data_IF_205655978325
#
_entry.id   IF_205655978325
#
_cell.length_a   1.000
_cell.length_b   1.000
_cell.length_c   1.000
_cell.angle_alpha   90.00
_cell.angle_beta   90.00
_cell.angle_gamma   90.00
#
_symmetry.space_group_name_H-M   'P 1'
#
loop_
_entity.id
_entity.type
_entity.pdbx_description
1 polymer ?
#
# COMPACT_ATOMS: atom_id res chain seq x y z
N UNK A 1 -3.44 -8.13 -10.85
CA UNK A 1 -3.51 -6.84 -10.38
C UNK A 1 -4.27 -6.28 -11.90
N UNK A 2 -3.33 -5.77 -12.44
CA UNK A 2 -3.48 -5.36 -14.05
C UNK A 2 -4.26 -5.99 -15.06
N UNK A 3 -4.39 -7.38 -15.14
CA UNK A 3 -4.97 -8.13 -16.25
C UNK A 3 -6.27 -8.86 -15.32
N UNK A 4 -6.32 -8.05 -14.12
CA UNK A 4 -7.85 -9.26 -13.37
C UNK A 4 -8.40 -7.93 -13.37
N UNK A 5 -7.71 -6.68 -12.81
CA UNK A 5 -9.19 -5.43 -11.87
C UNK A 5 -9.43 -4.53 -13.27
N UNK A 6 -8.18 -4.35 -13.97
CA UNK A 6 -7.94 -2.88 -15.14
C UNK A 6 -7.98 -3.48 -16.93
N UNK A 7 -7.35 -3.78 -17.20
CA UNK A 7 -7.38 -4.69 -18.25
C UNK A 7 -6.54 -5.88 -18.76
N UNK A 8 -7.32 -7.01 -19.78
CA UNK A 8 -8.66 -6.75 -20.21
C UNK A 8 -9.40 -6.93 -19.31
N UNK A 9 -9.33 -7.47 -18.02
CA UNK A 9 -10.08 -8.11 -17.34
C UNK A 9 -10.79 -9.08 -17.20
N UNK A 10 -10.84 -9.80 -16.02
CA UNK A 10 -11.22 -11.35 -16.25
C UNK A 10 -13.26 -11.26 -15.53
N UNK A 11 -13.60 -12.14 -15.60
CA UNK A 11 -14.85 -13.02 -15.17
C UNK A 11 -15.38 -12.10 -13.75
N UNK A 12 -16.33 -11.66 -13.36
CA UNK A 12 -16.51 -11.01 -12.29
C UNK A 12 -16.07 -12.09 -10.93
N UNK A 13 -16.98 -13.66 -11.29
CA UNK A 13 -16.90 -14.62 -10.30
C UNK A 13 -15.24 -14.55 -9.57
N UNK A 14 -13.98 -14.52 -10.90
CA UNK A 14 -12.85 -14.98 -10.46
C UNK A 14 -12.37 -13.44 -9.60
N UNK A 15 -12.44 -12.20 -10.31
CA UNK A 15 -12.45 -10.95 -9.61
C UNK A 15 -12.85 -11.55 -8.40
N UNK A 16 -13.65 -11.64 -7.80
CA UNK A 16 -14.43 -11.74 -6.55
C UNK A 16 -13.23 -12.55 -5.77
N UNK A 17 -13.27 -14.16 -6.42
CA UNK A 17 -12.05 -14.79 -5.52
C UNK A 17 -10.75 -14.56 -5.71
N UNK A 18 -9.90 -13.43 -6.41
CA UNK A 18 -8.65 -13.12 -6.48
C UNK A 18 -8.58 -11.57 -5.35
N UNK A 19 -9.93 -11.24 -5.41
CA UNK A 19 -9.85 -9.39 -4.60
C UNK A 19 -9.34 -9.96 -3.00
N UNK A 20 -9.64 -10.90 -1.74
CA UNK A 20 -9.27 -10.70 -0.99
C UNK A 20 -7.14 -11.18 -0.65
N UNK A 21 -6.81 -12.40 -1.76
CA UNK A 21 -5.73 -12.30 -1.82
C UNK A 21 -4.69 -10.78 -3.01
N UNK A 22 -5.86 -9.95 -3.19
CA UNK A 22 -4.65 -9.23 -3.76
C UNK A 22 -4.74 -8.02 -2.57
N UNK A 23 -5.86 -7.69 -2.29
CA UNK A 23 -5.79 -6.98 -1.08
C UNK A 23 -4.72 -7.51 0.27
N UNK A 24 -4.31 -8.36 0.76
CA UNK A 24 -3.42 -9.02 1.48
C UNK A 24 -2.20 -8.64 0.98
N UNK A 25 -2.20 -9.21 0.02
CA UNK A 25 -0.96 -9.19 -1.27
C UNK A 25 -0.22 -7.55 -0.51
N UNK A 26 -0.99 -6.83 -1.25
CA UNK A 26 -0.48 -5.21 -1.60
C UNK A 26 0.02 -4.57 0.08
N UNK A 27 -0.93 -5.10 1.23
CA UNK A 27 -0.70 -4.49 2.57
C UNK A 27 0.70 -5.43 3.15
N UNK A 28 0.59 -6.83 3.30
CA UNK A 28 1.85 -7.20 3.12
C UNK A 28 3.27 -6.97 2.44
N UNK A 29 2.97 -6.43 1.26
CA UNK A 29 4.38 -6.04 0.63
C UNK A 29 4.21 -4.66 1.13
N UNK A 30 3.65 -3.57 1.46
CA UNK A 30 4.06 -2.29 2.19
C UNK A 30 4.79 -2.57 3.32
N UNK A 31 4.24 -3.42 3.99
CA UNK A 31 4.96 -4.01 5.49
C UNK A 31 6.33 -4.40 5.13
N UNK A 32 6.51 -5.44 4.12
CA UNK A 32 7.98 -5.76 3.75
C UNK A 32 8.51 -4.91 3.09
N UNK A 33 8.16 -4.20 2.47
CA UNK A 33 9.22 -3.29 1.84
C UNK A 33 9.41 -2.03 2.48
N UNK A 34 8.61 -1.85 3.75
CA UNK A 34 8.77 -1.22 5.21
C UNK A 34 10.12 -1.41 5.64
N UNK A 35 10.14 -2.79 5.96
CA UNK A 35 11.26 -3.95 6.34
C UNK A 35 12.21 -3.34 6.18
N UNK A 36 12.35 -3.96 4.05
CA UNK A 36 13.70 -3.36 3.64
C UNK A 36 14.41 -2.22 3.59
N UNK A 37 13.13 -1.38 3.59
CA UNK A 37 13.95 -0.01 3.44
C UNK A 37 14.52 -0.01 4.88
N UNK A 38 14.12 -0.16 5.84
CA UNK A 38 14.66 -0.35 6.86
C UNK A 38 16.04 -0.92 7.68
N UNK A 39 16.10 -1.97 7.46
CA UNK A 39 17.43 -2.76 6.82
C UNK A 39 18.63 -2.79 6.08
N UNK A 40 18.02 -2.33 4.84
CA UNK A 40 19.22 -1.22 3.69
C UNK A 40 19.64 0.24 4.48
N UNK A 41 18.74 0.98 5.48
CA UNK A 41 19.30 1.95 5.79
C UNK A 41 20.38 1.32 7.03
N UNK A 42 20.04 0.40 7.49
CA UNK A 42 20.86 0.03 8.54
C UNK A 42 21.67 -0.63 8.46
N UNK A 43 22.24 -1.09 7.05
CA UNK A 43 23.06 -1.99 6.21
C UNK A 43 24.33 -0.85 5.56
N UNK A 44 23.28 0.55 5.48
CA UNK A 44 24.49 1.37 4.87
C UNK A 44 24.78 2.42 5.99
N UNK A 45 24.24 2.60 7.03
CA UNK A 45 24.82 3.25 8.24
C UNK A 45 26.12 2.12 8.75
N UNK A 46 25.90 0.97 9.04
CA UNK A 46 26.62 0.37 9.74
C UNK A 46 28.34 0.48 9.00
N UNK A 47 28.07 0.23 7.56
CA UNK A 47 28.96 0.21 6.38
C UNK A 47 29.34 1.71 6.38
N UNK A 48 29.18 2.81 6.04
CA UNK A 48 29.57 3.76 5.62
C UNK A 48 30.35 4.72 6.77
N UNK A 49 29.94 4.52 7.93
CA UNK A 49 30.56 5.26 8.97
C UNK A 49 31.64 4.37 9.65
N UNK A 50 31.67 3.14 9.57
CA UNK A 50 32.70 2.22 10.01
C UNK A 50 34.01 2.50 8.72
N UNK A 51 33.56 2.89 8.17
CA UNK A 51 34.55 3.38 6.67
C UNK A 51 34.88 4.79 6.56
N UNK A 52 34.42 5.59 7.51
CA UNK A 52 34.67 6.71 7.74
C UNK A 52 35.68 7.22 8.96
N UNK A 53 35.74 5.70 9.54
CA UNK A 53 36.20 6.03 10.84
C UNK A 53 35.17 6.19 11.96
N UNK A 54 33.96 6.36 11.95
CA UNK A 54 33.54 7.01 12.88
C UNK A 54 32.69 5.66 13.47
N UNK A 55 32.11 5.43 14.70
CA UNK A 55 31.34 4.35 14.91
C UNK A 55 29.81 4.92 14.95
N UNK A 56 28.61 3.75 14.85
CA UNK A 56 27.32 4.31 14.89
C UNK A 56 26.99 4.57 16.15
N UNK A 57 28.02 3.77 16.98
CA UNK A 57 27.22 4.07 18.63
C UNK A 57 27.72 5.20 19.23
N UNK A 58 28.45 6.06 18.76
CA UNK A 58 28.96 7.55 19.33
C UNK A 58 27.64 9.01 18.29
N UNK A 59 26.55 7.73 17.49
CA UNK A 59 25.53 8.86 17.48
C UNK A 59 25.70 10.01 16.43
N UNK A 60 26.54 9.46 15.68
CA UNK A 60 27.66 11.40 14.80
C UNK A 60 26.01 11.78 13.48
N UNK A 61 26.32 12.56 13.44
CA UNK A 61 25.06 13.47 12.29
C UNK A 61 24.41 12.80 11.61
N UNK A 62 25.13 11.89 10.63
CA UNK A 62 24.81 11.20 9.63
C UNK A 62 23.85 9.81 10.14
N UNK A 63 23.92 9.28 11.25
CA UNK A 63 23.52 8.54 11.89
C UNK A 63 22.06 8.88 12.69
N UNK A 64 22.12 10.19 12.94
CA UNK A 64 20.79 10.07 13.43
C UNK A 64 19.70 10.91 12.49
N UNK A 65 20.30 12.02 11.48
CA UNK A 65 19.65 11.75 9.82
C UNK A 65 18.66 10.26 9.46
N UNK A 66 19.92 9.56 9.41
CA UNK A 66 19.65 8.63 9.08
C UNK A 66 18.14 7.49 9.92
N UNK A 67 18.88 7.61 11.08
CA UNK A 67 17.54 7.01 11.95
C UNK A 67 16.07 8.07 12.17
N UNK A 68 16.43 9.10 12.07
CA UNK A 68 14.99 9.96 11.57
C UNK A 68 13.92 9.46 10.54
N UNK A 69 14.88 9.36 9.65
CA UNK A 69 13.94 8.63 8.58
C UNK A 69 13.59 7.06 8.03
N UNK A 70 14.66 6.56 8.94
CA UNK A 70 13.63 5.02 9.37
C UNK A 70 12.35 5.12 9.85
N UNK A 71 12.55 6.27 10.79
CA UNK A 71 11.46 6.50 12.30
C UNK A 71 9.99 6.97 11.27
N UNK A 72 10.57 7.71 10.54
CA UNK A 72 9.17 8.25 9.46
C UNK A 72 8.61 7.34 8.12
N UNK A 73 9.54 6.20 8.22
CA UNK A 73 9.36 4.96 7.11
C UNK A 73 8.38 4.19 7.92
N UNK A 74 8.53 4.15 9.14
CA UNK A 74 7.72 3.36 10.45
C UNK A 74 6.72 3.66 10.06
N UNK A 75 6.66 5.07 10.96
CA UNK A 75 4.95 6.32 11.15
C UNK A 75 4.29 6.25 9.69
N UNK A 76 4.48 6.39 8.54
CA UNK A 76 4.18 5.99 7.23
C UNK A 76 3.79 4.56 7.23
N UNK A 77 4.25 4.07 7.39
CA UNK A 77 3.59 2.63 7.20
C UNK A 77 2.15 1.62 7.95
N UNK A 78 2.89 2.43 9.44
CA UNK A 78 1.72 2.24 10.65
C UNK A 78 0.61 3.05 10.22
N UNK A 79 0.77 3.51 9.48
CA UNK A 79 -0.25 4.78 9.38
C UNK A 79 -1.51 4.57 7.93
N UNK A 80 -0.56 3.82 7.15
CA UNK A 80 -0.33 3.43 5.77
C UNK A 80 -1.78 2.45 5.94
N UNK A 81 -1.66 0.96 7.03
CA UNK A 81 -1.67 -0.03 7.46
C UNK A 81 -3.10 0.70 8.19
N UNK A 82 -2.90 1.06 8.82
CA UNK A 82 -4.07 1.69 9.77
C UNK A 82 -5.34 2.00 8.92
N UNK A 83 -5.23 3.22 7.97
CA UNK A 83 -5.59 3.19 6.73
C UNK A 83 -6.40 2.35 5.84
N UNK A 84 -6.07 1.38 5.81
CA UNK A 84 -6.65 0.41 4.93
C UNK A 84 -7.16 -0.78 5.44
N UNK A 85 -6.58 -1.06 6.81
CA UNK A 85 -7.57 -1.65 7.41
C UNK A 85 -9.14 -1.10 8.04
N UNK A 86 -9.32 0.32 8.19
CA UNK A 86 -10.86 0.82 8.43
C UNK A 86 -11.19 0.42 7.60
N UNK A 87 -12.86 -0.16 8.10
CA UNK A 87 -14.04 0.23 6.79
C UNK A 87 -14.31 0.93 6.64
N UNK A 88 -14.53 2.21 7.57
CA UNK A 88 -15.17 3.82 7.63
C UNK A 88 -14.74 3.95 6.08
N UNK A 89 -13.27 4.10 5.82
CA UNK A 89 -12.51 4.78 4.34
C UNK A 89 -12.87 3.61 3.49
N UNK A 90 -13.23 2.84 3.64
CA UNK A 90 -13.50 1.99 2.20
C UNK A 90 -14.60 2.94 0.96
N UNK A 91 -14.28 2.66 -0.18
CA UNK A 91 -14.51 3.29 -0.70
C UNK A 91 -16.12 2.63 -1.15
N UNK A 92 -17.08 3.12 -1.05
CA UNK A 92 -18.24 2.39 -1.06
C UNK A 92 -18.94 2.69 -2.63
N UNK A 93 -19.66 1.45 -3.05
CA UNK A 93 -20.08 1.46 -4.08
C UNK A 93 -20.96 2.07 -4.36
N UNK A 94 -20.90 2.89 -4.92
CA UNK A 94 -22.53 3.93 -6.00
C UNK A 94 -23.29 3.60 -6.93
N UNK A 95 -24.08 2.51 -6.84
CA UNK A 95 -24.33 1.85 -7.92
C UNK A 95 -24.98 3.00 -9.01
N UNK A 96 -24.70 2.95 -10.77
CA UNK A 96 -24.90 3.67 -11.69
C UNK A 96 -26.27 3.06 -11.73
N UNK A 97 -27.04 2.52 -11.07
CA UNK A 97 -28.64 2.67 -11.05
C UNK A 97 -29.03 3.90 -10.88
N UNK A 98 -28.75 4.84 -10.20
CA UNK A 98 -29.12 6.21 -10.16
C UNK A 98 -28.75 7.24 -11.58
N UNK A 99 -27.31 6.67 -12.13
CA UNK A 99 -27.52 7.55 -13.44
C UNK A 99 -28.06 7.31 -14.72
N UNK A 100 -28.17 8.69 -15.24
CA UNK A 100 -29.94 8.57 -16.09
C UNK A 100 -29.72 7.76 -17.04
N UNK A 101 -29.23 7.17 -17.95
CA UNK A 101 -28.60 6.10 -18.64
C UNK A 101 -29.07 4.95 -18.17
N UNK A 102 -29.21 4.45 -16.67
CA UNK A 102 -29.58 3.00 -16.43
C UNK A 102 -30.77 3.19 -16.45
N UNK A 103 -31.74 4.00 -16.10
CA UNK A 103 -32.99 4.09 -15.78
C UNK A 103 -33.91 4.26 -17.17
N UNK A 104 -33.48 4.77 -18.12
CA UNK A 104 -33.82 4.77 -19.53
C UNK A 104 -33.53 2.84 -20.01
N UNK A 105 -32.95 2.11 -19.30
CA UNK A 105 -32.84 0.79 -19.74
C UNK A 105 -33.68 0.00 -19.38
N UNK A 106 -34.55 0.30 -18.11
CA UNK A 106 -34.89 -0.38 -17.38
C UNK A 106 -36.17 -0.20 -17.61
N UNK A 107 -36.76 1.27 -17.47
CA UNK A 107 -37.80 1.30 -18.49
C UNK A 107 -38.04 0.76 -19.41
N UNK A 108 -37.90 0.74 -20.59
CA UNK A 108 -37.32 0.40 -21.82
C UNK A 108 -37.28 -1.37 -21.83
N UNK A 109 -37.29 -2.20 -20.77
CA UNK A 109 -37.60 -3.69 -20.65
C UNK A 109 -38.42 -3.84 -19.45
N UNK A 110 -39.43 -3.01 -19.32
CA UNK A 110 -40.49 -3.66 -18.81
C UNK A 110 -42.17 -2.61 -18.95
N UNK A 111 -41.93 -2.52 -20.55
CA UNK A 111 -42.93 -2.38 -21.68
C UNK A 111 -42.23 -3.57 -21.99
#
# INVERSE_FOLDING_TARGET
AFFSFLYPGIDPVYRRLILPFHIFGGTANIVLTGAVAITGLTEKALFSLKSKGAEYRDLPAPAVIINMFGLSIVVFTVLVVWLVTKPEFRRRYIPAVNAPQYKLRREQTTE
#
